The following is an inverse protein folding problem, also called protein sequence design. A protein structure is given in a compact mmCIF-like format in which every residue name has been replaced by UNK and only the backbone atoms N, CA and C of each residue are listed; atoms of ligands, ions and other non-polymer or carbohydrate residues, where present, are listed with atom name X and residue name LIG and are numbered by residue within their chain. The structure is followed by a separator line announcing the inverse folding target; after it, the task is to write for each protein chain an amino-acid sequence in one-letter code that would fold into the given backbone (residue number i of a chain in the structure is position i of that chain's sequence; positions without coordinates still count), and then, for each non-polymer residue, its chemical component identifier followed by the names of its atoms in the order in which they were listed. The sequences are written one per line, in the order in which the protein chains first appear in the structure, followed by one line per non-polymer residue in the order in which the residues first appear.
data_IF_259668394665
#
_entry.id   IF_259668394665
#
_cell.length_a   1.000
_cell.length_b   1.000
_cell.length_c   1.000
_cell.angle_alpha   90.00
_cell.angle_beta   90.00
_cell.angle_gamma   90.00
#
_symmetry.space_group_name_H-M   'P 1'
#
loop_
_entity.id
_entity.type
_entity.pdbx_description
1 polymer ?
#
# COMPACT_ATOMS: atom_id res chain seq x y z
N UNK A 1 8.53 -19.73 -2.10
CA UNK A 1 9.19 -19.00 -3.45
C UNK A 1 10.61 -19.67 -4.25
N UNK A 2 11.21 -20.98 -2.91
CA UNK A 2 11.84 -21.53 -3.89
C UNK A 2 12.27 -22.30 -5.66
N UNK A 3 10.71 -22.88 -5.52
CA UNK A 3 10.52 -23.74 -6.61
C UNK A 3 10.66 -22.98 -7.93
N UNK A 4 10.20 -21.59 -7.43
CA UNK A 4 10.11 -20.64 -8.37
C UNK A 4 10.71 -19.84 -8.61
N UNK A 5 11.84 -19.72 -8.19
CA UNK A 5 13.15 -18.90 -7.77
C UNK A 5 12.85 -17.41 -7.89
N UNK A 6 12.36 -16.80 -6.58
CA UNK A 6 11.70 -15.71 -6.40
C UNK A 6 12.26 -14.83 -5.42
N UNK A 7 12.80 -14.08 -5.89
CA UNK A 7 13.03 -12.95 -4.32
C UNK A 7 12.40 -12.45 -3.54
N UNK A 8 11.20 -11.87 -4.14
CA UNK A 8 10.36 -11.15 -3.36
C UNK A 8 8.53 -11.64 -4.11
N UNK A 9 7.20 -11.17 -3.47
CA UNK A 9 6.51 -11.02 -4.11
C UNK A 9 5.99 -9.76 -4.15
N UNK A 10 5.27 -9.40 -5.10
CA UNK A 10 5.02 -7.61 -4.84
C UNK A 10 3.67 -7.31 -5.71
N UNK A 11 3.09 -6.66 -4.73
CA UNK A 11 1.06 -6.45 -4.93
C UNK A 11 0.48 -4.69 -4.63
N UNK A 12 -0.28 -4.25 -5.38
CA UNK A 12 -0.82 -2.95 -4.73
C UNK A 12 -1.26 -3.45 -3.42
N UNK A 13 -0.87 -2.49 -2.57
CA UNK A 13 -1.58 -2.82 -0.97
C UNK A 13 -2.84 -2.57 -0.60
N UNK A 14 -3.29 -2.14 -1.70
CA UNK A 14 -5.18 -1.99 -1.20
C UNK A 14 -5.28 -2.08 -2.69
N UNK A 15 -6.70 -2.92 -3.17
CA UNK A 15 -7.56 -2.67 -4.54
C UNK A 15 -7.99 -0.83 -4.79
N UNK A 16 -8.98 -0.58 -3.79
CA UNK A 16 -9.14 0.70 -4.05
C UNK A 16 -9.48 1.41 -2.34
N UNK A 17 -9.81 2.46 -2.29
CA UNK A 17 -10.16 3.11 -0.94
C UNK A 17 -11.60 3.97 -0.87
N UNK A 18 -12.60 3.45 0.17
CA UNK A 18 -13.56 3.20 0.38
C UNK A 18 -13.61 5.23 0.66
N UNK A 19 -15.18 5.63 0.26
CA UNK A 19 -15.38 7.20 0.86
C UNK A 19 -15.88 7.19 2.19
N UNK A 20 -15.41 8.59 2.21
CA UNK A 20 -15.08 8.72 3.89
C UNK A 20 -16.72 8.80 4.24
N UNK A 21 -17.71 8.69 3.74
CA UNK A 21 -19.07 8.72 4.62
C UNK A 21 -19.78 7.24 4.64
N UNK A 22 -19.00 6.40 4.57
CA UNK A 22 -19.27 4.52 4.08
C UNK A 22 -19.91 4.24 5.65
N UNK A 23 -20.00 5.26 7.11
CA UNK A 23 -20.16 4.85 7.78
C UNK A 23 -22.01 5.06 8.20
N UNK A 24 -22.35 6.19 7.02
CA UNK A 24 -24.50 6.57 6.83
C UNK A 24 -24.38 6.11 6.25
N UNK A 25 -24.52 6.39 4.84
CA UNK A 25 -23.97 5.93 3.28
C UNK A 25 -23.92 4.30 2.34
N UNK A 26 -25.33 3.60 2.61
CA UNK A 26 -25.31 2.33 2.55
C UNK A 26 -24.36 1.59 0.61
N UNK A 27 -24.30 3.11 0.16
CA UNK A 27 -24.10 2.82 -1.57
C UNK A 27 -22.00 2.81 -1.06
N UNK A 28 -21.42 3.76 -0.46
CA UNK A 28 -20.27 3.90 0.19
C UNK A 28 -19.85 2.45 1.23
N UNK A 29 -20.57 2.33 2.12
CA UNK A 29 -20.83 1.13 2.87
C UNK A 29 -20.37 -0.67 1.78
N UNK A 30 -21.20 -0.42 0.65
CA UNK A 30 -20.50 -1.62 0.24
C UNK A 30 -19.34 -1.66 -0.29
N UNK A 31 -18.96 -0.40 -1.50
CA UNK A 31 -17.52 -0.12 -1.81
C UNK A 31 -16.41 -0.82 -0.58
N UNK A 32 -16.84 0.02 0.47
CA UNK A 32 -15.87 -0.10 1.81
C UNK A 32 -15.59 -1.24 2.46
N UNK A 33 -16.61 -2.06 2.21
CA UNK A 33 -16.66 -3.39 2.82
C UNK A 33 -16.28 -4.30 1.91
N UNK A 34 -16.22 -4.39 0.63
CA UNK A 34 -15.68 -5.29 -0.49
C UNK A 34 -14.16 -5.40 -0.24
N UNK A 35 -13.63 -7.17 -0.22
CA UNK A 35 -12.49 -7.64 -0.48
C UNK A 35 -11.06 -6.72 -1.01
N UNK A 36 -10.50 -6.34 -0.60
CA UNK A 36 -9.24 -5.84 -1.09
C UNK A 36 -8.80 -4.24 -0.71
N UNK A 37 -10.38 -3.77 0.02
CA UNK A 37 -11.01 -2.07 0.19
C UNK A 37 -10.96 -2.25 1.80
N UNK A 38 -11.98 -3.01 2.24
CA UNK A 38 -11.79 -3.49 3.97
C UNK A 38 -11.04 -3.41 4.78
N UNK A 39 -9.66 -4.12 3.96
CA UNK A 39 -8.46 -4.61 4.52
C UNK A 39 -7.59 -4.45 3.79
N UNK A 40 -6.22 -4.63 3.82
CA UNK A 40 -5.39 -4.50 2.29
C UNK A 40 -5.13 -5.78 1.74
N UNK A 41 -4.69 -6.11 1.06
CA UNK A 41 -4.70 -7.03 -0.28
C UNK A 41 -3.53 -8.25 0.81
N UNK A 42 -4.59 -9.62 0.80
CA UNK A 42 -3.86 -10.89 2.06
C UNK A 42 -5.05 -10.86 2.63
N UNK A 43 -5.18 -10.16 3.31
CA UNK A 43 -6.67 -10.57 4.30
C UNK A 43 -5.76 -10.48 5.33
N UNK A 44 -6.12 -11.74 6.23
CA UNK A 44 -5.64 -12.01 7.33
C UNK A 44 -4.18 -13.11 7.27
N UNK A 45 -4.01 -13.49 6.18
CA UNK A 45 -3.02 -14.87 5.88
C UNK A 45 -1.68 -14.46 6.51
N UNK A 46 -1.08 -13.03 5.91
CA UNK A 46 -0.23 -12.57 6.02
C UNK A 46 0.48 -11.94 7.54
N UNK A 47 -0.28 -11.81 8.59
CA UNK A 47 0.18 -11.56 9.92
C UNK A 47 -0.26 -12.74 10.62
N UNK A 48 -1.12 -13.63 10.13
CA UNK A 48 -1.48 -15.25 10.46
C UNK A 48 -0.16 -16.03 10.86
N UNK A 49 0.67 -15.99 9.67
CA UNK A 49 1.58 -16.36 9.27
C UNK A 49 2.92 -15.72 8.99
N UNK A 50 2.94 -14.37 10.10
CA UNK A 50 4.07 -14.02 10.57
C UNK A 50 5.03 -13.37 8.71
N UNK A 51 4.42 -13.64 7.85
CA UNK A 51 5.17 -13.32 6.89
C UNK A 51 5.15 -11.59 6.68
N UNK A 52 6.88 -11.21 6.44
CA UNK A 52 7.39 -9.73 6.78
C UNK A 52 7.18 -8.79 5.75
N UNK A 53 6.64 -7.59 5.96
CA UNK A 53 6.52 -6.87 4.65
C UNK A 53 6.70 -5.58 4.47
N UNK A 54 7.25 -4.84 3.22
CA UNK A 54 7.79 -3.64 3.67
C UNK A 54 6.79 -2.80 2.29
N UNK A 55 6.01 -1.78 2.13
CA UNK A 55 5.17 -0.84 1.66
C UNK A 55 5.79 0.41 1.47
N UNK A 56 5.69 0.86 0.48
CA UNK A 56 6.45 2.08 -0.26
C UNK A 56 5.26 2.66 -1.32
N UNK A 57 5.94 3.68 -1.56
CA UNK A 57 4.87 4.86 -2.29
C UNK A 57 4.62 4.18 -4.16
N UNK A 58 3.51 4.13 -4.36
CA UNK A 58 3.76 3.54 -5.70
C UNK A 58 2.96 4.69 -6.56
N UNK A 59 2.06 5.63 -6.21
CA UNK A 59 1.98 6.71 -7.18
C UNK A 59 0.61 7.35 -6.20
N UNK A 60 -0.05 8.12 -7.25
CA UNK A 60 -1.06 8.89 -6.95
C UNK A 60 -2.45 8.49 -7.86
N UNK A 61 -3.74 7.96 -7.51
CA UNK A 61 -4.61 8.13 -8.09
C UNK A 61 -4.91 8.97 -9.28
N UNK A 62 -5.01 9.03 -10.44
CA UNK A 62 -5.30 10.59 -10.97
C UNK A 62 -6.69 10.93 -11.32
N UNK A 63 -7.25 10.24 -10.78
CA UNK A 63 -8.85 10.47 -10.96
C UNK A 63 -9.61 10.99 -9.48
N UNK A 64 -9.01 10.35 -8.59
CA UNK A 64 -9.01 11.11 -7.00
C UNK A 64 -8.18 11.66 -6.56
N UNK A 65 -6.94 11.69 -6.54
CA UNK A 65 -5.90 11.75 -6.26
C UNK A 65 -5.21 11.60 -4.73
N UNK A 66 -5.76 10.31 -4.54
CA UNK A 66 -5.77 9.34 -3.11
C UNK A 66 -4.50 8.70 -3.86
N UNK A 67 -3.26 8.53 -2.06
CA UNK A 67 -2.02 8.01 -3.06
C UNK A 67 -2.33 6.24 -2.87
N UNK A 68 -1.51 5.65 -3.40
CA UNK A 68 -1.49 4.07 -3.48
C UNK A 68 -0.02 3.88 -2.99
N UNK A 69 -0.18 2.39 -2.69
CA UNK A 69 0.89 1.44 -1.94
C UNK A 69 1.40 0.41 -2.99
N UNK A 70 2.86 0.24 -3.11
CA UNK A 70 3.23 -0.92 -2.75
C UNK A 70 4.26 -1.66 -2.24
N UNK A 71 3.45 -3.65 -2.14
CA UNK A 71 3.95 -3.92 -0.81
C UNK A 71 4.96 -5.04 -1.94
N UNK A 72 6.03 -5.45 -0.79
CA UNK A 72 6.88 -6.35 -0.93
C UNK A 72 6.87 -7.77 -0.18
N UNK A 73 6.70 -8.40 -0.38
CA UNK A 73 6.46 -9.30 0.86
C UNK A 73 7.69 -10.70 0.49
N UNK A 74 8.25 -11.46 1.51
CA UNK A 74 9.05 -12.39 1.59
C UNK A 74 8.95 -13.57 2.50
N UNK A 75 10.15 -14.07 2.61
CA UNK A 75 10.17 -15.31 3.25
C UNK A 75 10.96 -14.49 4.85
N UNK A 76 10.17 -15.52 5.58
CA UNK A 76 10.52 -15.53 6.95
C UNK A 76 11.80 -14.77 7.38
N UNK A 77 12.55 -14.04 8.11
CA UNK A 77 13.48 -13.15 8.36
C UNK A 77 14.38 -12.39 7.51
N UNK A 78 13.63 -12.49 6.28
CA UNK A 78 14.24 -11.79 5.12
C UNK A 78 14.02 -10.50 4.95
N UNK A 79 14.10 -9.28 5.87
CA UNK A 79 13.36 -8.27 5.98
C UNK A 79 14.50 -7.32 5.80
N UNK A 80 15.49 -7.54 5.72
CA UNK A 80 17.19 -7.29 5.30
C UNK A 80 17.05 -6.92 4.02
N UNK A 81 16.97 -8.21 3.33
CA UNK A 81 16.17 -8.04 1.70
C UNK A 81 15.35 -7.29 1.02
N UNK A 82 13.62 -7.36 1.65
CA UNK A 82 12.69 -6.70 1.71
C UNK A 82 13.25 -5.06 1.95
N UNK A 83 14.09 -4.50 2.41
CA UNK A 83 13.88 -3.29 3.00
C UNK A 83 14.99 -2.49 1.73
N UNK A 84 15.88 -3.57 1.38
CA UNK A 84 16.76 -2.98 0.23
C UNK A 84 16.01 -2.72 -0.88
N UNK A 85 15.26 -3.59 -1.41
CA UNK A 85 14.27 -4.22 -2.31
C UNK A 85 13.43 -2.41 -2.47
N UNK A 86 12.69 -2.04 -1.44
CA UNK A 86 11.68 -1.23 -1.51
C UNK A 86 12.74 0.17 -1.86
N UNK A 87 13.44 0.06 -1.11
CA UNK A 87 14.57 1.56 -0.87
C UNK A 87 15.06 1.78 -2.94
N UNK A 88 15.48 0.50 -3.55
CA UNK A 88 15.85 0.75 -5.06
C UNK A 88 14.79 0.61 -5.47
N UNK A 89 13.38 0.12 -5.44
CA UNK A 89 12.35 0.70 -6.16
C UNK A 89 11.74 2.45 -6.05
N UNK A 90 12.36 2.79 -4.45
CA UNK A 90 11.99 3.94 -4.44
C UNK A 90 13.14 4.99 -4.83
N UNK A 91 14.19 5.03 -5.00
CA UNK A 91 15.17 5.70 -5.83
C UNK A 91 15.27 5.88 -7.45
N UNK A 92 14.28 4.86 -8.03
CA UNK A 92 14.00 5.01 -9.85
C UNK A 92 12.90 6.15 -9.88
N UNK A 93 12.31 7.01 -8.96
CA UNK A 93 11.43 8.14 -8.83
C UNK A 93 10.93 8.88 -7.81
N UNK A 94 10.77 9.83 -7.45
CA UNK A 94 9.64 10.69 -6.64
C UNK A 94 8.63 10.05 -6.86
N UNK A 95 7.79 9.54 -6.34
CA UNK A 95 6.65 9.13 -6.03
C UNK A 95 5.01 9.93 -5.28
N UNK A 96 6.15 10.26 -4.32
CA UNK A 96 5.26 10.70 -3.26
C UNK A 96 5.14 12.52 -3.29
N UNK A 97 3.84 12.77 -2.68
CA UNK A 97 3.59 14.51 -3.01
C UNK A 97 3.27 14.97 -1.24
N UNK A 98 3.63 16.03 -1.43
CA UNK A 98 3.14 16.81 -0.02
C UNK A 98 1.65 17.01 0.29
N UNK A 99 0.59 16.58 0.91
CA UNK A 99 -1.10 16.44 0.88
C UNK A 99 -1.04 17.87 0.83
N UNK A 100 -2.06 18.63 -0.57
CA UNK A 100 -2.48 19.78 -0.39
C UNK A 100 -3.42 20.42 0.16
N UNK A 101 -3.84 19.86 1.09
CA UNK A 101 -4.42 20.00 2.62
C UNK A 101 -3.43 20.31 3.39
N UNK A 102 -2.81 20.62 3.04
CA UNK A 102 -1.33 20.55 4.63
C UNK A 102 -0.15 21.29 4.40
N UNK A 103 -0.32 22.70 3.34
CA UNK A 103 0.70 22.95 2.61
C UNK A 103 1.53 23.59 3.88
N UNK A 104 2.70 24.02 3.36
CA UNK A 104 3.72 24.72 4.59
C UNK A 104 3.07 26.28 5.09
N UNK A 105 3.20 26.19 6.43
CA UNK A 105 2.96 27.78 6.23
C UNK A 105 3.75 29.00 5.66
N UNK A 106 2.91 29.53 5.64
CA UNK A 106 3.52 31.03 4.70
C UNK A 106 4.11 31.60 6.29
N UNK A 107 5.33 31.97 6.22
CA UNK A 107 6.38 32.67 7.26
C UNK A 107 5.51 34.02 7.63
N UNK A 108 6.27 34.71 8.55
CA UNK A 108 6.13 35.93 9.13
C UNK A 108 7.03 36.64 8.77
#
# INVERSE_FOLDING_TARGET
MDNLGLDAVLFPTVADVGPADADVNPASADIAWSNGVWVANGNLAIRHLGVPTVTVPMGVMADIGMPAGLTFAGRAYDDSALLRFAAAFESTGSKRLVPPRTPPLQGD
#
